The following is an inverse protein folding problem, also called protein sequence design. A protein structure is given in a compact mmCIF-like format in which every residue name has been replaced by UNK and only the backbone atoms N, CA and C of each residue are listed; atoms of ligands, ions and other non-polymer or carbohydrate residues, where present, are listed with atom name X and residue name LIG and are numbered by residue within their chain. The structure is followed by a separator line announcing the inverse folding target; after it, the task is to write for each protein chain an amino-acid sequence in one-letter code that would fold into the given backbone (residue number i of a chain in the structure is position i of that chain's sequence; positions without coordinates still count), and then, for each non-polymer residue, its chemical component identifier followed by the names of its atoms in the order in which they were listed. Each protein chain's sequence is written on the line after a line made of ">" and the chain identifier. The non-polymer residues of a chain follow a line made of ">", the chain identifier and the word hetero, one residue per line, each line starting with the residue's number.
data_IF_625006631358
#
_entry.id   IF_625006631358
#
_cell.length_a   1.000
_cell.length_b   1.000
_cell.length_c   1.000
_cell.angle_alpha   90.00
_cell.angle_beta   90.00
_cell.angle_gamma   90.00
#
_symmetry.space_group_name_H-M   'P 1'
#
loop_
_entity.id
_entity.type
_entity.pdbx_description
1 polymer ?
#
# COMPACT_ATOMS: atom_id res chain seq x y z
N UNK A 1 48.96 35.37 40.37
CA UNK A 1 47.06 35.14 40.65
C UNK A 1 46.92 34.91 39.43
N UNK A 2 46.47 33.44 39.13
CA UNK A 2 45.37 33.68 37.82
C UNK A 2 44.06 33.10 37.92
N UNK A 3 43.42 33.87 36.83
CA UNK A 3 42.30 34.32 37.10
C UNK A 3 41.25 32.70 36.64
N UNK A 4 40.31 32.52 37.53
CA UNK A 4 39.76 30.83 38.06
C UNK A 4 38.50 31.60 36.81
N UNK A 5 38.54 31.08 36.04
CA UNK A 5 37.38 30.79 34.77
C UNK A 5 35.71 30.21 35.38
N UNK A 6 35.13 30.50 34.86
CA UNK A 6 33.65 29.62 35.23
C UNK A 6 33.30 28.81 35.11
N UNK A 7 32.79 28.28 35.57
CA UNK A 7 32.37 26.22 35.45
C UNK A 7 31.20 26.44 34.38
N UNK A 8 30.83 25.84 33.53
CA UNK A 8 30.08 25.62 32.51
C UNK A 8 28.39 24.83 33.13
N UNK A 9 27.31 26.14 33.23
CA UNK A 9 26.17 25.51 33.53
C UNK A 9 25.92 24.33 32.66
N UNK A 10 24.97 23.35 33.61
CA UNK A 10 24.72 21.92 33.08
C UNK A 10 23.13 22.44 32.09
N UNK A 11 23.04 21.38 30.70
CA UNK A 11 21.43 21.82 29.81
C UNK A 11 20.19 21.68 30.66
N UNK A 12 19.31 22.74 30.60
CA UNK A 12 17.94 22.17 31.52
C UNK A 12 17.61 21.44 30.39
N UNK A 13 17.08 20.39 31.24
CA UNK A 13 16.33 19.33 30.17
C UNK A 13 15.31 19.73 29.85
N UNK A 14 15.44 20.03 28.14
CA UNK A 14 13.95 20.48 27.29
C UNK A 14 12.86 18.93 27.66
N UNK A 15 11.72 19.80 28.67
CA UNK A 15 10.55 18.65 28.16
C UNK A 15 10.09 18.44 27.07
N UNK A 16 9.65 17.18 26.70
CA UNK A 16 9.31 16.97 25.53
C UNK A 16 8.13 17.49 24.72
N UNK A 17 8.24 18.02 23.71
CA UNK A 17 6.86 18.90 23.53
C UNK A 17 5.67 18.38 22.98
N UNK A 18 4.14 18.50 23.43
CA UNK A 18 3.43 18.11 23.34
C UNK A 18 2.92 16.87 21.78
N UNK A 19 3.09 16.20 22.04
CA UNK A 19 3.27 15.22 20.71
C UNK A 19 1.43 15.85 20.28
N UNK A 20 0.96 16.21 19.92
CA UNK A 20 -0.41 16.59 18.87
C UNK A 20 -0.54 15.56 18.52
N UNK A 21 -2.12 14.70 18.65
CA UNK A 21 -2.55 13.75 18.96
C UNK A 21 -2.89 13.75 16.99
N UNK A 22 -2.82 12.92 16.57
CA UNK A 22 -3.00 13.14 14.91
C UNK A 22 -4.64 13.64 14.65
N UNK A 23 -4.18 14.34 13.58
CA UNK A 23 -5.79 15.26 12.86
C UNK A 23 -6.52 13.93 12.59
N UNK A 24 -7.92 13.92 13.25
CA UNK A 24 -9.20 13.38 13.20
C UNK A 24 -9.23 12.69 12.02
N UNK A 25 -9.00 11.34 11.70
CA UNK A 25 -9.27 10.96 10.30
C UNK A 25 -10.38 11.48 9.76
N UNK A 26 -10.50 12.32 8.13
CA UNK A 26 -11.23 12.68 7.37
C UNK A 26 -12.73 11.55 7.43
N UNK A 27 -13.73 11.98 8.16
CA UNK A 27 -14.66 10.58 8.32
C UNK A 27 -15.79 11.29 7.04
N UNK A 28 -15.57 10.10 5.90
CA UNK A 28 -16.25 10.14 4.82
C UNK A 28 -17.67 9.49 5.04
N UNK A 29 -18.12 10.30 4.74
CA UNK A 29 -20.15 9.45 4.44
C UNK A 29 -20.56 9.49 3.55
N UNK A 30 -21.03 8.15 3.29
CA UNK A 30 -21.37 7.23 1.92
C UNK A 30 -23.20 6.90 1.98
N UNK A 31 -24.22 7.24 1.53
CA UNK A 31 -24.93 6.42 1.20
C UNK A 31 -25.42 5.11 0.56
N UNK A 32 -25.39 4.42 1.20
CA UNK A 32 -25.50 2.73 0.60
C UNK A 32 -27.25 2.34 0.31
N UNK A 33 -27.28 1.45 -0.42
CA UNK A 33 -28.48 0.80 -0.41
C UNK A 33 -28.76 -0.17 0.20
N UNK A 34 -29.52 -0.23 1.36
CA UNK A 34 -29.47 -1.62 2.09
C UNK A 34 -29.82 -2.56 2.33
N UNK A 35 -30.90 -2.73 0.83
CA UNK A 35 -30.81 -4.17 0.34
C UNK A 35 -29.96 -4.47 -0.48
N UNK A 36 -28.75 -3.62 -1.15
CA UNK A 36 -27.54 -3.88 -1.22
C UNK A 36 -26.49 -4.85 -0.50
N UNK A 37 -26.74 -3.94 0.43
CA UNK A 37 -25.71 -4.03 1.62
C UNK A 37 -26.24 -5.41 2.49
N UNK A 38 -27.41 -5.66 2.70
CA UNK A 38 -28.11 -7.12 3.01
C UNK A 38 -27.65 -8.14 1.97
N UNK A 39 -27.52 -7.89 0.74
CA UNK A 39 -27.40 -8.54 -0.34
C UNK A 39 -25.56 -9.22 -0.23
N UNK A 40 -24.77 -7.99 0.26
CA UNK A 40 -23.54 -7.86 0.49
C UNK A 40 -22.76 -9.47 1.46
N UNK A 41 -24.12 -8.80 2.56
CA UNK A 41 -23.54 -9.70 3.87
C UNK A 41 -24.29 -10.68 3.43
N UNK A 42 -25.28 -11.59 2.78
CA UNK A 42 -25.54 -13.00 2.40
C UNK A 42 -24.07 -13.47 1.18
N UNK A 43 -23.58 -12.54 0.74
CA UNK A 43 -22.67 -13.39 0.22
C UNK A 43 -21.48 -13.48 0.49
N UNK A 44 -20.84 -12.41 1.20
CA UNK A 44 -19.47 -12.59 2.31
C UNK A 44 -19.41 -13.28 3.42
N UNK A 45 -20.97 -13.62 4.03
CA UNK A 45 -20.98 -14.51 5.19
C UNK A 45 -20.82 -13.49 6.30
N UNK A 46 -20.99 -12.14 6.38
CA UNK A 46 -21.19 -11.31 7.54
C UNK A 46 -22.50 -10.93 8.19
N UNK A 47 -21.97 -10.47 9.61
CA UNK A 47 -23.68 -10.22 10.51
C UNK A 47 -23.37 -8.74 10.35
N UNK A 48 -23.01 -7.67 9.37
CA UNK A 48 -22.74 -6.50 10.41
C UNK A 48 -22.58 -5.97 9.09
N UNK A 49 -23.16 -4.26 9.11
CA UNK A 49 -23.05 -3.45 8.20
C UNK A 49 -21.65 -2.74 8.16
N UNK A 50 -20.88 -2.67 8.82
CA UNK A 50 -19.80 -2.38 8.75
C UNK A 50 -18.55 -3.16 8.70
N UNK A 51 -18.57 -4.29 8.80
CA UNK A 51 -18.25 -5.30 8.47
C UNK A 51 -18.58 -6.10 6.88
N UNK A 52 -19.51 -5.90 6.76
CA UNK A 52 -19.96 -5.91 5.04
C UNK A 52 -18.67 -4.90 4.29
N UNK A 53 -19.24 -4.08 4.90
CA UNK A 53 -18.27 -2.77 3.85
C UNK A 53 -16.95 -2.98 3.87
N UNK A 54 -16.12 -3.30 5.11
CA UNK A 54 -15.02 -3.71 5.31
C UNK A 54 -14.70 -4.85 4.58
N UNK A 55 -15.12 -5.76 4.51
CA UNK A 55 -14.71 -7.29 3.78
C UNK A 55 -15.02 -6.79 2.08
N UNK A 56 -15.81 -6.03 1.60
CA UNK A 56 -16.00 -5.67 0.49
C UNK A 56 -15.23 -4.53 0.05
N UNK A 57 -14.80 -3.77 0.56
CA UNK A 57 -13.50 -2.97 0.37
C UNK A 57 -12.14 -3.57 0.44
N UNK A 58 -12.21 -4.62 1.38
CA UNK A 58 -10.51 -5.82 1.14
C UNK A 58 -10.79 -6.61 0.01
N UNK A 59 -11.68 -6.74 -0.72
CA UNK A 59 -11.64 -7.87 -1.83
C UNK A 59 -11.89 -6.69 -3.33
N UNK A 60 -12.03 -5.53 -3.01
CA UNK A 60 -11.95 -4.68 -4.26
C UNK A 60 -10.54 -4.64 -4.16
N UNK A 61 -9.46 -4.02 -2.81
CA UNK A 61 -8.16 -4.10 -3.00
C UNK A 61 -7.34 -5.11 -3.79
N UNK A 62 -7.88 -6.66 -2.83
CA UNK A 62 -7.45 -7.66 -3.12
C UNK A 62 -7.42 -7.82 -4.46
N UNK A 63 -8.42 -7.50 -5.39
CA UNK A 63 -8.80 -7.41 -6.50
C UNK A 63 -7.77 -7.02 -7.43
N UNK A 64 -7.12 -6.03 -6.96
CA UNK A 64 -6.71 -4.66 -7.71
C UNK A 64 -5.39 -5.21 -7.84
N UNK A 65 -4.85 -5.66 -6.34
CA UNK A 65 -3.53 -6.62 -6.47
C UNK A 65 -3.31 -7.30 -7.34
N UNK A 66 -3.67 -8.55 -7.53
CA UNK A 66 -4.21 -9.63 -8.23
C UNK A 66 -4.06 -8.86 -9.47
N UNK A 67 -4.83 -8.08 -10.25
CA UNK A 67 -4.75 -7.58 -11.50
C UNK A 67 -3.75 -6.82 -11.92
N UNK A 68 -2.84 -6.24 -10.73
CA UNK A 68 -1.36 -4.83 -11.36
C UNK A 68 -0.07 -6.47 -11.29
N UNK A 69 -0.40 -7.65 -10.15
CA UNK A 69 0.78 -9.07 -10.56
C UNK A 69 -0.01 -9.41 -11.14
N UNK A 70 -0.72 -9.74 -12.22
CA UNK A 70 -1.00 -10.47 -13.26
C UNK A 70 -0.53 -9.21 -15.03
N UNK A 71 -1.03 -8.31 -14.82
CA UNK A 71 -0.30 -7.14 -16.01
C UNK A 71 1.57 -7.66 -15.73
N UNK A 72 1.89 -7.51 -14.59
CA UNK A 72 3.30 -7.63 -14.28
C UNK A 72 3.75 -8.58 -15.18
N UNK A 73 3.11 -9.77 -14.34
CA UNK A 73 3.31 -11.24 -14.80
C UNK A 73 3.60 -11.09 -16.56
N UNK A 74 2.36 -10.47 -16.82
CA UNK A 74 2.43 -10.47 -19.13
C UNK A 74 3.44 -9.77 -19.26
N UNK A 75 3.66 -8.58 -18.64
CA UNK A 75 5.34 -7.65 -19.85
C UNK A 75 5.75 -8.74 -19.45
N UNK A 76 6.77 -9.39 -18.04
CA UNK A 76 7.52 -9.91 -17.72
C UNK A 76 7.43 -11.59 -19.15
N UNK A 77 6.77 -12.14 -19.28
CA UNK A 77 6.36 -13.25 -20.56
C UNK A 77 7.11 -12.47 -22.10
N UNK A 78 6.13 -10.97 -21.65
CA UNK A 78 6.46 -10.84 -23.14
C UNK A 78 7.97 -10.56 -23.40
N UNK A 79 8.72 -9.69 -21.40
CA UNK A 79 9.97 -10.00 -22.61
C UNK A 79 11.20 -10.90 -22.24
N UNK A 80 10.20 -12.34 -21.85
CA UNK A 80 10.80 -13.52 -22.08
C UNK A 80 10.78 -13.73 -23.51
N UNK A 81 9.72 -13.79 -24.23
CA UNK A 81 9.64 -13.80 -25.52
C UNK A 81 10.37 -13.36 -26.56
N UNK A 82 10.57 -12.01 -26.03
CA UNK A 82 11.25 -11.23 -26.93
C UNK A 82 12.65 -11.75 -27.05
N UNK A 83 13.18 -12.21 -25.76
CA UNK A 83 14.52 -12.73 -25.59
C UNK A 83 14.53 -13.46 -26.81
N UNK A 84 14.10 -14.93 -26.34
CA UNK A 84 13.94 -16.08 -26.96
C UNK A 84 13.66 -16.13 -28.57
N UNK A 85 12.84 -14.26 -29.14
CA UNK A 85 13.04 -14.67 -30.37
C UNK A 85 13.83 -14.29 -30.92
N UNK A 86 15.00 -13.06 -30.31
CA UNK A 86 16.01 -12.60 -30.78
C UNK A 86 17.10 -13.17 -30.85
N UNK A 87 17.11 -14.50 -29.52
CA UNK A 87 18.32 -15.79 -29.92
C UNK A 87 17.94 -16.51 -30.70
N UNK A 88 16.73 -16.82 -31.33
CA UNK A 88 16.73 -18.14 -32.21
C UNK A 88 16.88 -17.12 -33.51
N UNK A 89 16.82 -15.94 -33.75
CA UNK A 89 17.00 -15.28 -35.02
C UNK A 89 18.59 -15.08 -35.40
N UNK A 90 19.32 -14.19 -34.56
CA UNK A 90 20.51 -14.36 -34.33
C UNK A 90 21.18 -15.60 -34.77
N UNK A 91 20.93 -17.02 -33.97
CA UNK A 91 21.36 -17.74 -35.02
C UNK A 91 20.87 -18.33 -36.00
N UNK A 92 19.85 -18.71 -36.45
CA UNK A 92 19.96 -18.34 -37.75
C UNK A 92 20.56 -17.60 -38.76
N UNK A 93 21.28 -16.15 -38.22
CA UNK A 93 21.76 -15.52 -38.95
C UNK A 93 23.40 -15.51 -38.78
N UNK A 94 23.70 -16.54 -38.09
CA UNK A 94 24.86 -16.99 -37.96
C UNK A 94 25.70 -18.48 -38.63
N UNK A 95 24.48 -19.12 -39.26
CA UNK A 95 24.45 -20.38 -40.28
C UNK A 95 24.55 -19.69 -41.80
N UNK A 96 24.50 -18.82 -41.96
CA UNK A 96 25.00 -18.22 -43.38
C UNK A 96 25.82 -17.21 -43.69
#
# INVERSE_FOLDING_TARGET
>A
PEPTAPEPTPPEPTAPEPTVPPSPEASHSVSVDAALLRRAAEVLGTDGHEETVAAALSEIVAGRRRTAELVRLREQVGRIAAIAGQALQGRDSSLT
#
